data_IF_166585828631
#
_entry.id   IF_166585828631
#
_cell.length_a   1.000
_cell.length_b   1.000
_cell.length_c   1.000
_cell.angle_alpha   90.00
_cell.angle_beta   90.00
_cell.angle_gamma   90.00
#
_symmetry.space_group_name_H-M   'P 1'
#
loop_
_entity.id
_entity.type
_entity.pdbx_description
1 polymer ?
#
# COMPACT_ATOMS: atom_id res chain seq x y z
N UNK A 1 -25.28 -1.74 -16.30
CA UNK A 1 -24.10 -1.68 -16.07
C UNK A 1 -24.57 -0.87 -14.54
N UNK A 2 -24.04 -1.62 -13.78
CA UNK A 2 -24.71 -1.03 -11.94
C UNK A 2 -23.64 -0.17 -11.86
N UNK A 3 -23.32 1.30 -11.95
CA UNK A 3 -22.79 2.35 -11.61
C UNK A 3 -23.08 2.87 -10.22
N UNK A 4 -24.18 1.96 -9.51
CA UNK A 4 -24.52 1.93 -8.48
C UNK A 4 -23.67 1.73 -7.19
N UNK A 5 -23.23 0.74 -7.55
CA UNK A 5 -22.19 0.26 -6.32
C UNK A 5 -21.00 1.21 -6.19
N UNK A 6 -20.24 1.62 -7.16
CA UNK A 6 -19.01 2.09 -7.45
C UNK A 6 -19.46 3.44 -6.78
N UNK A 7 -20.38 4.15 -7.67
CA UNK A 7 -21.31 6.04 -6.60
C UNK A 7 -21.35 5.54 -5.16
N UNK A 8 -22.33 4.39 -5.22
CA UNK A 8 -22.43 4.19 -3.25
C UNK A 8 -21.45 3.98 -2.43
N UNK A 9 -19.55 3.70 -2.87
CA UNK A 9 -18.84 3.23 -2.61
C UNK A 9 -18.13 5.01 -2.25
N UNK A 10 -18.03 5.60 -3.60
CA UNK A 10 -17.45 6.72 -3.36
C UNK A 10 -17.86 7.84 -2.54
N UNK A 11 -20.11 7.90 -2.30
CA UNK A 11 -20.60 8.89 -1.66
C UNK A 11 -20.33 8.67 0.05
N UNK A 12 -20.00 7.02 0.50
CA UNK A 12 -19.98 6.42 1.35
C UNK A 12 -18.20 6.83 2.35
N UNK A 13 -17.15 6.89 0.77
CA UNK A 13 -16.13 6.88 1.39
C UNK A 13 -15.68 9.10 1.39
N UNK A 14 -16.75 9.73 0.57
CA UNK A 14 -16.73 10.94 0.91
C UNK A 14 -16.80 11.54 2.79
N UNK A 15 -18.48 10.51 2.70
CA UNK A 15 -18.89 11.11 4.49
C UNK A 15 -17.50 10.55 5.26
N UNK A 16 -16.83 9.81 4.99
CA UNK A 16 -15.56 9.33 6.05
C UNK A 16 -14.19 10.48 6.02
N UNK A 17 -14.91 11.22 4.79
CA UNK A 17 -13.45 12.49 4.66
C UNK A 17 -12.39 12.43 3.85
N UNK A 18 -12.95 11.21 2.91
CA UNK A 18 -11.86 11.27 1.23
C UNK A 18 -12.89 12.33 -0.04
N UNK A 19 -11.83 12.80 -0.55
CA UNK A 19 -11.85 13.98 -1.45
C UNK A 19 -12.17 13.10 -3.11
N UNK A 20 -13.07 13.44 -3.97
CA UNK A 20 -13.14 13.12 -4.96
C UNK A 20 -11.54 13.92 -5.92
N UNK A 21 -10.92 13.05 -6.23
CA UNK A 21 -10.09 13.79 -7.75
C UNK A 21 -10.62 13.25 -8.79
N UNK A 22 -10.86 11.98 -9.38
CA UNK A 22 -11.68 11.93 -10.72
C UNK A 22 -12.59 11.04 -10.40
N UNK A 23 -14.09 11.42 -10.53
CA UNK A 23 -15.01 11.19 -10.29
C UNK A 23 -15.48 9.87 -11.08
N UNK A 24 -16.74 8.83 -11.08
CA UNK A 24 -16.56 7.64 -11.44
C UNK A 24 -16.88 7.82 -13.22
N UNK A 25 -15.72 7.04 -13.41
CA UNK A 25 -15.32 7.53 -14.70
C UNK A 25 -15.35 6.09 -15.12
N UNK A 26 -15.97 5.59 -16.19
CA UNK A 26 -15.79 4.48 -17.47
C UNK A 26 -14.55 4.24 -18.45
N UNK A 27 -14.04 3.66 -18.13
CA UNK A 27 -13.10 2.44 -19.20
C UNK A 27 -13.44 1.30 -19.77
N UNK A 28 -13.32 1.61 -21.53
CA UNK A 28 -13.89 0.78 -22.25
C UNK A 28 -15.12 0.50 -21.96
N UNK A 29 -15.56 -1.12 -22.20
CA UNK A 29 -17.00 -1.43 -22.40
C UNK A 29 -17.40 -2.03 -20.96
N UNK A 30 -16.63 -1.94 -19.90
CA UNK A 30 -16.81 -2.96 -18.51
C UNK A 30 -16.19 -2.75 -17.35
N UNK A 31 -15.71 -1.56 -17.87
CA UNK A 31 -14.94 -1.31 -16.11
C UNK A 31 -14.86 0.08 -15.54
N UNK A 32 -15.01 0.83 -14.50
CA UNK A 32 -15.60 1.77 -14.10
C UNK A 32 -14.27 1.98 -12.97
N UNK A 33 -13.65 3.27 -12.49
CA UNK A 33 -13.15 3.68 -11.73
C UNK A 33 -13.66 5.20 -11.27
N UNK A 34 -12.92 5.41 -9.81
CA UNK A 34 -12.92 6.43 -9.49
C UNK A 34 -11.75 6.81 -8.90
N UNK A 35 -10.92 7.90 -8.17
CA UNK A 35 -9.91 8.13 -7.77
C UNK A 35 -10.46 9.13 -6.36
N UNK A 36 -9.69 8.91 -5.60
CA UNK A 36 -9.84 9.73 -4.46
C UNK A 36 -8.43 10.13 -3.75
N UNK A 37 -8.71 11.00 -2.64
CA UNK A 37 -7.69 11.16 -1.64
C UNK A 37 -8.22 10.78 0.12
N UNK A 38 -7.51 10.05 0.89
CA UNK A 38 -8.11 9.92 2.15
C UNK A 38 -8.05 11.27 2.84
N UNK A 39 -8.41 11.66 3.93
CA UNK A 39 -8.02 12.75 4.64
C UNK A 39 -6.18 13.39 5.09
N UNK A 40 -5.31 12.45 4.57
CA UNK A 40 -4.15 12.52 4.60
C UNK A 40 -3.58 13.42 3.12
N UNK A 41 -4.45 13.47 2.29
CA UNK A 41 -4.02 13.56 0.85
C UNK A 41 -3.84 12.90 -0.05
N UNK A 42 -3.39 11.10 0.51
CA UNK A 42 -2.97 10.13 -0.24
C UNK A 42 -4.30 9.24 -1.18
N UNK A 43 -3.85 9.77 -2.69
CA UNK A 43 -4.32 9.19 -3.62
C UNK A 43 -4.23 7.29 -3.62
N UNK A 44 -5.73 7.23 -3.71
CA UNK A 44 -6.22 5.56 -4.16
C UNK A 44 -7.40 5.75 -4.98
N UNK A 45 -7.16 4.44 -5.75
CA UNK A 45 -8.18 4.47 -6.89
C UNK A 45 -9.44 3.11 -6.27
N UNK A 46 -10.46 3.38 -6.64
CA UNK A 46 -11.56 1.97 -6.66
C UNK A 46 -12.11 1.80 -7.85
N UNK A 47 -12.52 0.93 -8.38
CA UNK A 47 -12.79 0.13 -9.39
C UNK A 47 -13.89 -0.85 -9.62
N UNK A 48 -14.74 -0.85 -10.30
CA UNK A 48 -15.62 -1.74 -10.68
C UNK A 48 -15.48 -2.32 -12.28
N UNK A 49 -15.89 -3.74 -12.24
CA UNK A 49 -16.13 -4.52 -13.42
C UNK A 49 -17.29 -5.00 -13.31
N UNK A 50 -18.40 -4.90 -14.44
CA UNK A 50 -19.43 -5.05 -14.88
C UNK A 50 -19.83 -7.01 -14.88
N UNK A 51 -18.71 -7.63 -14.94
CA UNK A 51 -18.85 -8.83 -15.61
C UNK A 51 -18.97 -9.93 -13.86
N UNK A 52 -20.29 -10.16 -13.30
CA UNK A 52 -20.55 -10.80 -12.49
C UNK A 52 -20.43 -12.37 -12.21
N UNK A 53 -19.58 -12.88 -13.30
CA UNK A 53 -19.52 -14.44 -13.85
C UNK A 53 -18.14 -14.40 -13.46
N UNK A 54 -17.32 -13.96 -13.19
CA UNK A 54 -15.65 -14.32 -13.44
C UNK A 54 -15.13 -14.20 -11.96
N UNK A 55 -15.84 -13.53 -10.69
CA UNK A 55 -15.15 -12.88 -9.50
C UNK A 55 -15.59 -14.41 -8.40
N UNK A 56 -16.83 -14.94 -8.86
CA UNK A 56 -17.27 -15.74 -8.50
C UNK A 56 -16.66 -17.12 -8.74
N UNK A 57 -16.37 -17.67 -9.77
CA UNK A 57 -15.89 -19.07 -10.45
C UNK A 57 -14.03 -18.79 -10.16
N UNK A 58 -13.71 -17.61 -9.65
CA UNK A 58 -12.51 -17.66 -8.89
C UNK A 58 -12.11 -17.92 -7.75
N UNK A 59 -13.51 -17.84 -7.13
CA UNK A 59 -13.00 -18.34 -5.45
C UNK A 59 -13.61 -19.95 -5.36
N UNK A 60 -13.58 -20.42 -6.24
CA UNK A 60 -12.72 -21.91 -5.77
C UNK A 60 -11.12 -21.60 -6.04
N UNK A 61 -10.70 -21.54 -4.83
CA UNK A 61 -9.32 -20.97 -4.52
C UNK A 61 -9.30 -23.25 -3.83
N UNK A 62 -8.96 -23.72 -4.87
CA UNK A 62 -8.13 -24.52 -4.78
C UNK A 62 -7.34 -24.72 -3.67
N UNK A 63 -6.61 -25.69 -3.33
CA UNK A 63 -5.60 -25.91 -2.24
C UNK A 63 -4.22 -25.46 -2.75
N UNK A 64 -4.09 -25.11 -3.90
CA UNK A 64 -3.07 -24.59 -5.01
C UNK A 64 -2.68 -23.31 -5.02
N UNK A 65 -3.89 -22.59 -4.72
CA UNK A 65 -4.16 -20.77 -4.71
C UNK A 65 -3.76 -20.49 -3.02
N UNK A 66 -4.01 -21.40 -2.19
CA UNK A 66 -3.71 -21.19 -0.98
C UNK A 66 -2.07 -20.93 -0.81
N UNK A 67 -2.04 -22.35 -1.29
CA UNK A 67 -0.05 -22.41 -1.68
C UNK A 67 0.69 -20.94 -2.33
N UNK A 68 0.37 -20.64 -3.07
CA UNK A 68 0.33 -19.95 -4.16
C UNK A 68 0.50 -18.36 -3.36
N UNK A 69 -0.70 -18.22 -2.49
CA UNK A 69 -0.52 -17.07 -1.45
C UNK A 69 0.34 -16.99 -0.49
N UNK A 70 0.61 -18.17 -0.03
CA UNK A 70 1.70 -18.38 0.96
C UNK A 70 2.95 -18.15 0.05
N UNK A 71 3.08 -18.69 -0.92
CA UNK A 71 4.70 -18.52 -1.74
C UNK A 71 5.37 -17.18 -1.29
N UNK A 72 6.65 -17.09 -0.73
CA UNK A 72 7.47 -16.01 -0.07
C UNK A 72 7.43 -15.04 -2.12
N UNK A 73 7.40 -13.96 -1.76
CA UNK A 73 6.97 -12.49 -2.51
C UNK A 73 8.16 -12.61 -3.36
N UNK A 74 8.18 -12.72 -5.12
CA UNK A 74 8.90 -12.89 -5.89
C UNK A 74 10.00 -11.67 -5.95
N UNK A 75 11.63 -11.63 -6.29
CA UNK A 75 12.15 -10.33 -6.21
C UNK A 75 11.57 -9.23 -7.09
N UNK A 76 11.85 -8.20 -7.02
CA UNK A 76 11.10 -6.62 -7.68
C UNK A 76 9.72 -6.65 -7.79
N UNK A 77 8.87 -7.75 -6.95
CA UNK A 77 7.37 -7.88 -6.64
C UNK A 77 7.14 -6.72 -6.09
N UNK A 78 5.88 -6.07 -5.97
CA UNK A 78 5.49 -5.02 -4.74
C UNK A 78 5.11 -6.31 -3.41
N UNK A 79 5.88 -6.27 -2.29
CA UNK A 79 5.64 -7.03 -1.53
C UNK A 79 4.90 -6.52 -0.10
N UNK A 80 4.93 -5.43 0.02
CA UNK A 80 4.26 -4.21 1.18
C UNK A 80 3.73 -2.96 1.09
N UNK A 81 3.32 -2.36 1.93
CA UNK A 81 3.21 -0.58 1.26
C UNK A 81 3.63 0.00 2.71
N UNK A 82 3.94 0.96 2.80
CA UNK A 82 3.73 1.85 3.93
C UNK A 82 3.10 3.19 3.78
N UNK A 83 2.15 3.38 5.09
CA UNK A 83 1.37 4.54 5.20
C UNK A 83 2.67 5.47 6.45
N UNK A 84 2.96 6.36 6.08
CA UNK A 84 3.43 7.77 6.76
C UNK A 84 2.36 8.90 7.04
N UNK A 85 1.99 9.16 8.53
CA UNK A 85 0.64 10.01 8.80
C UNK A 85 1.22 10.68 9.95
N UNK A 86 0.73 11.97 9.71
CA UNK A 86 1.03 12.71 11.64
C UNK A 86 -0.02 13.00 12.08
N UNK A 87 -0.96 11.95 11.75
CA UNK A 87 -2.28 11.75 12.58
C UNK A 87 -2.64 10.31 12.74
N UNK A 88 -1.92 9.54 13.30
CA UNK A 88 -1.95 7.48 13.13
C UNK A 88 -3.98 7.57 13.62
N UNK A 89 -4.09 8.40 14.49
CA UNK A 89 -5.62 7.47 14.76
C UNK A 89 -6.61 7.91 13.73
N UNK A 90 -6.26 9.08 13.11
CA UNK A 90 -7.49 9.60 11.95
C UNK A 90 -7.14 8.63 10.81
N UNK A 91 -5.70 8.13 10.82
CA UNK A 91 -5.82 7.47 10.01
C UNK A 91 -6.21 6.06 9.87
N UNK A 92 -6.04 5.47 10.54
CA UNK A 92 -6.35 4.43 11.47
C UNK A 92 -8.12 4.08 11.35
N UNK A 93 -8.70 5.45 11.77
CA UNK A 93 -10.09 5.71 11.84
C UNK A 93 -10.49 5.24 10.38
N UNK A 94 -10.32 6.34 9.49
CA UNK A 94 -10.21 6.34 7.94
C UNK A 94 -10.45 4.77 7.79
N UNK A 95 -9.46 4.06 7.06
CA UNK A 95 -8.85 3.01 6.61
C UNK A 95 -9.90 1.87 7.38
N UNK A 96 -9.96 1.78 8.82
CA UNK A 96 -10.84 0.74 9.45
C UNK A 96 -12.16 0.79 8.92
N UNK A 97 -13.22 1.96 8.68
CA UNK A 97 -14.58 2.40 8.82
C UNK A 97 -14.75 2.28 7.18
N UNK A 98 -13.41 2.41 6.07
CA UNK A 98 -13.21 2.85 5.06
C UNK A 98 -13.33 1.41 3.96
N UNK A 99 -12.50 -0.06 4.38
CA UNK A 99 -12.07 -1.07 4.21
C UNK A 99 -12.19 -2.45 4.93
N UNK A 100 -12.51 -1.92 6.44
CA UNK A 100 -12.08 -3.08 7.24
C UNK A 100 -10.71 -3.25 7.52
N UNK A 101 -10.01 -2.45 7.27
CA UNK A 101 -8.30 -2.37 7.73
C UNK A 101 -7.86 -2.88 9.23
N UNK A 102 -7.26 -3.70 9.50
CA UNK A 102 -6.91 -3.62 11.57
C UNK A 102 -5.38 -3.17 11.45
N UNK A 103 -5.13 -2.44 12.40
CA UNK A 103 -3.80 -2.04 12.75
C UNK A 103 -2.79 -2.98 14.50
N UNK A 104 -2.06 -3.17 13.78
CA UNK A 104 -1.49 -3.98 15.49
C UNK A 104 -0.28 -2.78 15.49
N UNK A 105 -0.16 -2.16 16.72
CA UNK A 105 1.50 -2.25 16.94
C UNK A 105 2.51 -2.96 17.49
N UNK A 106 3.40 -2.46 16.45
CA UNK A 106 4.50 -3.29 16.37
C UNK A 106 5.65 -2.57 17.73
N UNK A 107 5.57 -3.77 18.46
CA UNK A 107 6.85 -3.47 19.63
C UNK A 107 8.28 -3.85 19.23
N UNK A 108 8.31 -4.66 18.10
CA UNK A 108 9.89 -4.78 17.75
C UNK A 108 10.10 -3.65 16.62
N UNK A 109 9.58 -2.96 16.18
CA UNK A 109 10.21 -1.39 15.28
C UNK A 109 10.88 -0.17 15.79
N UNK A 110 12.00 -1.00 16.77
CA UNK A 110 13.17 -0.74 17.70
C UNK A 110 12.61 0.70 18.27
N UNK A 111 11.52 1.03 18.82
CA UNK A 111 11.05 2.22 19.64
C UNK A 111 9.95 2.96 18.77
N UNK A 112 10.01 3.10 17.56
CA UNK A 112 9.66 4.22 16.51
C UNK A 112 7.89 3.52 16.59
N UNK A 113 7.18 4.89 16.58
CA UNK A 113 5.64 4.32 16.31
C UNK A 113 4.90 3.91 15.13
N UNK A 114 5.55 2.34 15.03
CA UNK A 114 4.87 1.79 13.74
C UNK A 114 3.81 0.87 14.47
N UNK A 115 2.74 0.73 13.20
CA UNK A 115 1.78 -0.44 13.06
C UNK A 115 1.64 -1.46 11.89
N UNK A 116 1.56 -2.68 12.07
CA UNK A 116 1.21 -3.40 11.41
C UNK A 116 -0.01 -3.32 10.61
N UNK A 117 -0.32 -3.43 9.31
CA UNK A 117 -1.49 -3.14 8.77
C UNK A 117 -2.09 -4.60 8.06
N UNK A 118 -3.35 -5.08 8.35
CA UNK A 118 -3.83 -5.89 7.98
C UNK A 118 -4.82 -5.82 7.07
N UNK A 119 -4.65 -6.12 5.88
CA UNK A 119 -6.02 -5.82 4.49
C UNK A 119 -6.92 -7.03 4.28
N UNK A 120 -7.40 -7.92 5.55
CA UNK A 120 -8.08 -9.06 5.07
C UNK A 120 -7.61 -10.04 5.13
N UNK A 121 -6.08 -10.48 5.26
CA UNK A 121 -5.09 -11.63 5.82
C UNK A 121 -5.13 -11.62 6.93
N UNK A 122 -4.41 -12.76 7.47
CA UNK A 122 -4.18 -12.94 8.36
C UNK A 122 -2.46 -12.72 9.14
N UNK A 123 -1.98 -12.10 7.89
CA UNK A 123 -0.66 -11.60 8.02
C UNK A 123 -0.46 -10.10 7.31
N UNK A 124 0.37 -9.43 8.14
CA UNK A 124 0.29 -7.79 7.46
C UNK A 124 0.68 -7.69 6.65
N UNK A 125 -0.24 -7.01 5.35
CA UNK A 125 0.14 -6.69 4.32
C UNK A 125 0.68 -5.13 3.73
N UNK A 126 0.96 -4.62 4.96
CA UNK A 126 1.79 -3.10 5.05
C UNK A 126 2.21 -2.70 6.34
N UNK A 127 2.79 -1.53 6.60
CA UNK A 127 2.92 -0.95 7.39
C UNK A 127 2.20 0.12 7.59
N UNK A 128 2.17 1.34 8.76
CA UNK A 128 1.88 2.79 9.19
C UNK A 128 3.22 3.20 10.40
N UNK A 129 4.39 4.50 9.89
CA UNK A 129 4.52 5.01 10.58
C UNK A 129 4.12 6.05 11.11
N UNK A 130 4.01 6.47 12.44
CA UNK A 130 3.82 7.81 12.94
C UNK A 130 4.78 8.76 13.08
N UNK A 131 4.60 9.94 11.57
CA UNK A 131 5.39 10.93 11.89
C UNK A 131 5.30 12.05 13.06
N UNK A 132 4.81 11.62 13.84
CA UNK A 132 4.66 13.51 14.67
C UNK A 132 3.85 13.95 13.94
N UNK A 133 4.19 15.48 14.69
CA UNK A 133 3.57 16.64 13.74
C UNK A 133 4.45 16.75 12.71
N UNK A 134 5.76 16.64 12.65
CA UNK A 134 6.65 17.61 11.47
C UNK A 134 7.06 16.99 9.97
N UNK A 135 6.13 15.68 9.86
CA UNK A 135 6.03 14.70 9.14
C UNK A 135 5.43 15.20 8.10
N UNK A 136 5.37 14.69 6.57
CA UNK A 136 4.09 15.09 5.25
C UNK A 136 4.35 13.13 4.65
N UNK A 137 2.63 13.13 5.03
CA UNK A 137 1.55 12.22 5.10
C UNK A 137 2.00 11.88 3.67
N UNK A 138 2.36 10.46 3.25
CA UNK A 138 2.64 9.80 2.86
C UNK A 138 1.95 7.79 2.49
N UNK A 139 1.63 7.52 1.04
CA UNK A 139 1.33 6.18 0.83
C UNK A 139 2.24 5.98 -0.14
N UNK A 140 3.46 4.58 0.14
CA UNK A 140 4.32 4.53 -0.96
C UNK A 140 4.47 3.16 -1.41
N UNK A 141 4.21 2.51 -2.18
CA UNK A 141 4.66 0.89 -2.30
C UNK A 141 6.22 0.43 -2.25
N UNK A 142 6.59 -0.62 -1.53
CA UNK A 142 7.58 -0.99 -0.92
C UNK A 142 7.86 -2.36 -2.45
N UNK A 143 9.14 -2.66 -2.33
CA UNK A 143 9.64 -3.73 -3.50
C UNK A 143 10.53 -4.30 -3.18
N UNK A 144 10.41 -5.76 -3.00
CA UNK A 144 11.35 -7.19 -2.59
C UNK A 144 12.39 -6.84 -3.47
N UNK A 145 14.15 -6.73 -2.59
CA UNK A 145 14.82 -6.83 -3.98
C UNK A 145 16.06 -8.05 -2.80
N UNK A 146 17.09 -8.35 -4.01
CA UNK A 146 17.67 -8.93 -3.16
C UNK A 146 18.88 -8.52 -2.20
N UNK A 147 19.60 -7.04 -2.74
CA UNK A 147 20.53 -6.42 -2.32
C UNK A 147 19.83 -4.72 -2.09
N UNK A 148 19.80 -4.30 -1.23
CA UNK A 148 19.84 -2.86 -1.06
C UNK A 148 20.50 -2.09 -1.61
N UNK A 149 22.03 -1.78 -1.15
CA UNK A 149 22.47 -1.64 -1.77
C UNK A 149 23.04 -1.08 -3.17
N UNK A 150 23.12 -2.15 -3.98
CA UNK A 150 23.20 -2.38 -5.36
C UNK A 150 22.07 -2.01 -6.22
N UNK A 151 20.85 -1.91 -5.23
CA UNK A 151 19.64 -1.50 -6.22
C UNK A 151 19.48 0.34 -5.98
N UNK A 152 20.43 0.95 -4.78
CA UNK A 152 20.67 1.93 -4.59
C UNK A 152 21.48 2.45 -6.04
N UNK A 153 22.73 1.92 -6.10
CA UNK A 153 23.51 2.35 -6.77
C UNK A 153 22.89 2.25 -8.01
N UNK A 154 22.20 1.37 -8.63
CA UNK A 154 21.53 1.74 -10.09
C UNK A 154 20.39 2.67 -9.92
N UNK A 155 19.92 2.40 -8.98
CA UNK A 155 19.22 3.98 -9.30
C UNK A 155 19.46 4.92 -9.33
N UNK A 156 20.35 5.69 -8.51
CA UNK A 156 21.00 6.52 -8.34
C UNK A 156 21.87 6.70 -10.07
N UNK A 157 22.51 5.85 -10.65
CA UNK A 157 22.84 5.44 -11.83
C UNK A 157 21.84 5.73 -13.42
N UNK A 158 20.70 5.77 -13.13
CA UNK A 158 19.55 5.88 -13.76
C UNK A 158 18.85 7.06 -13.12
N UNK A 159 19.13 8.09 -12.31
CA UNK A 159 18.67 9.71 -12.15
C UNK A 159 18.09 9.53 -11.03
N UNK A 160 17.88 8.34 -10.57
CA UNK A 160 17.16 8.70 -9.09
C UNK A 160 17.76 9.42 -8.02
N UNK A 161 17.16 9.34 -7.00
CA UNK A 161 17.50 10.00 -5.64
C UNK A 161 17.31 9.31 -4.55
N UNK A 162 18.74 8.39 -3.77
CA UNK A 162 18.41 8.09 -2.30
C UNK A 162 17.78 8.75 -1.48
N UNK A 163 16.89 8.88 -0.56
CA UNK A 163 16.53 9.85 0.19
C UNK A 163 16.06 9.51 1.50
N UNK A 164 16.58 8.24 2.08
CA UNK A 164 17.01 7.53 2.86
C UNK A 164 17.81 6.26 3.00
N UNK A 165 18.72 5.92 3.86
CA UNK A 165 19.06 4.31 3.76
C UNK A 165 20.23 4.12 2.83
N UNK A 166 20.70 3.14 2.92
CA UNK A 166 20.65 2.18 3.65
C UNK A 166 20.16 1.96 4.58
N UNK A 167 19.58 1.58 5.63
CA UNK A 167 19.47 1.19 6.90
C UNK A 167 18.71 -0.22 7.47
N UNK A 168 19.28 -0.46 8.27
CA UNK A 168 18.94 -1.86 9.17
C UNK A 168 18.04 -2.12 10.47
N UNK A 169 17.19 -3.13 10.20
CA UNK A 169 16.24 -3.20 11.25
C UNK A 169 16.91 -4.17 12.22
N UNK A 170 16.87 -3.51 13.64
CA UNK A 170 17.30 -5.30 14.79
C UNK A 170 17.10 -6.79 14.13
N UNK A 171 16.23 -6.74 13.01
CA UNK A 171 15.60 -8.37 12.93
C UNK A 171 16.38 -8.29 11.13
N UNK A 172 16.90 -7.48 11.32
CA UNK A 172 18.13 -7.55 10.16
C UNK A 172 17.71 -7.40 8.49
N UNK A 173 16.55 -6.49 8.54
CA UNK A 173 15.70 -6.36 7.48
C UNK A 173 16.44 -4.83 6.86
N UNK A 174 17.09 -4.97 5.70
CA UNK A 174 17.41 -3.56 5.04
C UNK A 174 16.58 -3.07 4.21
N UNK A 175 16.48 -1.43 4.15
CA UNK A 175 15.73 -0.72 3.27
C UNK A 175 15.96 0.21 3.14
N UNK A 176 15.76 0.90 1.91
CA UNK A 176 16.08 1.95 1.38
C UNK A 176 14.54 3.22 1.05
N UNK A 177 14.93 4.30 0.91
CA UNK A 177 13.51 5.13 0.48
C UNK A 177 14.14 5.79 -0.50
N UNK A 178 13.95 5.94 -2.19
CA UNK A 178 13.96 6.32 -3.23
C UNK A 178 13.02 7.22 -4.13
N UNK A 179 13.34 8.37 -4.44
CA UNK A 179 12.89 9.10 -5.37
C UNK A 179 12.99 8.97 -6.70
N UNK A 180 12.15 8.51 -7.95
CA UNK A 180 12.33 8.31 -8.89
C UNK A 180 12.62 9.84 -10.18
N UNK A 181 12.96 10.20 -11.14
CA UNK A 181 13.21 10.82 -11.74
C UNK A 181 11.96 11.81 -12.38
N UNK A 182 11.00 11.24 -12.16
CA UNK A 182 9.48 11.43 -12.37
C UNK A 182 9.22 12.22 -11.06
N UNK A 183 9.72 11.98 -9.51
CA UNK A 183 9.52 12.32 -8.79
C UNK A 183 8.28 11.28 -7.75
N UNK A 184 8.25 10.26 -7.84
CA UNK A 184 7.36 9.06 -7.69
C UNK A 184 8.09 8.36 -6.17
N UNK A 185 7.85 8.88 -4.98
CA UNK A 185 8.33 7.67 -4.06
C UNK A 185 8.16 6.37 -3.66
N UNK A 186 9.28 5.75 -3.28
CA UNK A 186 8.90 4.04 -3.29
C UNK A 186 10.20 4.00 -2.20
N UNK A 187 9.65 2.50 -1.16
CA UNK A 187 11.10 1.97 -0.57
C UNK A 187 11.51 0.29 -1.57
N UNK A 188 12.58 0.35 -1.14
CA UNK A 188 13.36 -1.23 -1.19
C UNK A 188 13.32 -1.66 -0.46
N UNK A 189 13.56 -2.91 -0.14
CA UNK A 189 13.97 -3.91 0.92
C UNK A 189 14.37 -5.13 0.56
N UNK A 190 14.78 -5.82 1.62
CA UNK A 190 15.55 -6.97 1.79
C UNK A 190 15.28 -8.10 3.00
N UNK A 191 15.01 -8.65 2.89
CA UNK A 191 15.39 -9.33 4.43
C UNK A 191 16.18 -10.69 4.99
N UNK A 192 16.33 -10.93 5.61
CA UNK A 192 17.80 -11.82 5.98
C UNK A 192 17.46 -13.40 5.22
N UNK A 193 18.21 -13.60 5.10
CA UNK A 193 18.26 -15.29 3.90
C UNK A 193 17.25 -15.71 2.66
N UNK A 194 16.96 -14.47 1.89
CA UNK A 194 16.75 -13.90 0.44
C UNK A 194 17.90 -14.35 -0.55
#
# INVERSE_FOLDING_TARGET
LDTSILSTDVARLTKLGATVVIPATQVGDVTWFAVLADPQGNAFSLFSRSTSERFEERVEVGEDYIVQAAAKPARGSMAWFEVGTTDHKATQSFYTRAFGWRFEFDDTAGGKQYYNIFTGKEWPSGGMYDLGADGADYLIPSFLVGDVPEVNELAESLGAVVEFGPDTNPDGLVYSRILDPNGNRFTVFSTPGM
#
